data_IF_667277490582
#
_entry.id   IF_667277490582
#
_cell.length_a   1.000
_cell.length_b   1.000
_cell.length_c   1.000
_cell.angle_alpha   90.00
_cell.angle_beta   90.00
_cell.angle_gamma   90.00
#
_symmetry.space_group_name_H-M   'P 1'
#
loop_
_entity.id
_entity.type
_entity.pdbx_description
1 polymer ?
#
# COMPACT_ATOMS: atom_id res chain seq x y z
N UNK A 1 55.34 47.00 -6.07
CA UNK A 1 54.42 46.55 -5.10
C UNK A 1 53.05 46.22 -4.95
N UNK A 2 51.97 47.01 -4.17
CA UNK A 2 51.00 47.05 -4.05
C UNK A 2 49.91 46.53 -5.27
N UNK A 3 50.25 47.25 -6.30
CA UNK A 3 49.61 46.37 -7.58
C UNK A 3 49.32 44.96 -7.86
N UNK A 4 50.90 44.59 -7.23
CA UNK A 4 50.73 43.15 -7.39
C UNK A 4 50.08 42.09 -6.40
N UNK A 5 50.02 43.40 -5.17
CA UNK A 5 49.34 42.41 -3.96
C UNK A 5 47.73 42.41 -4.19
N UNK A 6 47.68 43.38 -4.92
CA UNK A 6 45.83 43.79 -5.37
C UNK A 6 45.58 42.73 -6.25
N UNK A 7 46.56 42.34 -7.14
CA UNK A 7 46.14 41.77 -8.30
C UNK A 7 45.78 40.28 -8.13
N UNK A 8 47.03 39.88 -7.21
CA UNK A 8 47.12 38.26 -5.79
C UNK A 8 45.57 38.23 -5.79
N UNK A 9 45.29 38.99 -4.68
CA UNK A 9 43.84 39.27 -3.63
C UNK A 9 42.87 39.13 -4.60
N UNK A 10 42.50 39.83 -5.79
CA UNK A 10 41.75 39.51 -6.91
C UNK A 10 41.30 37.88 -7.34
N UNK A 11 42.52 37.41 -7.30
CA UNK A 11 42.35 35.94 -8.16
C UNK A 11 42.08 35.27 -6.88
N UNK A 12 42.45 35.31 -5.31
CA UNK A 12 42.14 34.35 -4.20
C UNK A 12 40.29 35.34 -4.21
N UNK A 13 40.30 36.15 -4.75
CA UNK A 13 39.14 36.62 -4.49
C UNK A 13 37.86 35.81 -5.35
N UNK A 14 38.53 35.89 -6.94
CA UNK A 14 37.61 35.08 -7.38
C UNK A 14 37.80 33.50 -7.35
N UNK A 15 39.06 32.91 -7.16
CA UNK A 15 39.27 31.36 -6.82
C UNK A 15 37.87 31.23 -5.81
N UNK A 16 37.65 32.04 -5.15
CA UNK A 16 36.97 31.71 -3.32
C UNK A 16 35.55 32.13 -4.25
N UNK A 17 35.25 32.96 -4.86
CA UNK A 17 33.90 33.19 -5.53
C UNK A 17 33.42 31.49 -6.29
N UNK A 18 34.45 31.08 -6.98
CA UNK A 18 34.16 30.15 -7.97
C UNK A 18 34.06 28.45 -7.36
N UNK A 19 35.01 28.88 -5.94
CA UNK A 19 34.82 27.50 -4.72
C UNK A 19 33.26 27.63 -4.64
N UNK A 20 32.98 28.92 -4.21
CA UNK A 20 31.33 28.89 -3.31
C UNK A 20 30.64 28.49 -4.34
N UNK A 21 30.37 28.71 -5.35
CA UNK A 21 29.37 28.00 -6.25
C UNK A 21 29.69 26.64 -6.81
N UNK A 22 30.95 26.13 -6.57
CA UNK A 22 31.17 24.58 -7.04
C UNK A 22 31.34 23.87 -5.92
N UNK A 23 31.54 24.43 -4.98
CA UNK A 23 32.20 23.70 -3.62
C UNK A 23 31.04 22.96 -2.65
N UNK A 24 31.07 22.24 -2.24
CA UNK A 24 30.41 20.93 -0.81
C UNK A 24 28.89 21.92 -0.96
N UNK A 25 28.00 21.56 -1.68
CA UNK A 25 26.49 21.95 -1.36
C UNK A 25 26.21 22.94 -2.80
N UNK A 26 27.16 23.37 -3.52
CA UNK A 26 26.42 23.96 -4.94
C UNK A 26 25.63 23.34 -5.44
N UNK A 27 24.90 24.02 -6.23
CA UNK A 27 23.55 23.84 -7.20
C UNK A 27 23.74 23.14 -8.01
N UNK A 28 25.18 21.96 -8.66
CA UNK A 28 25.02 20.71 -9.84
C UNK A 28 25.03 20.13 -8.53
N UNK A 29 25.03 19.68 -7.37
CA UNK A 29 24.95 18.91 -6.41
C UNK A 29 23.31 18.47 -6.18
N UNK A 30 22.65 19.53 -5.84
CA UNK A 30 20.71 19.70 -5.35
C UNK A 30 20.61 19.37 -6.83
N UNK A 31 20.98 19.48 -8.27
CA UNK A 31 20.19 19.46 -9.43
C UNK A 31 20.23 18.04 -9.61
N UNK A 32 21.39 17.25 -9.37
CA UNK A 32 21.95 15.82 -9.80
C UNK A 32 21.01 14.94 -8.76
N UNK A 33 20.92 15.01 -7.43
CA UNK A 33 20.36 14.93 -6.40
C UNK A 33 18.64 14.87 -6.26
N UNK A 34 18.01 16.24 -6.92
CA UNK A 34 16.70 16.44 -7.46
C UNK A 34 15.90 15.41 -8.52
N UNK A 35 16.97 15.51 -9.50
CA UNK A 35 17.04 14.47 -10.70
C UNK A 35 16.93 12.67 -10.43
N UNK A 36 17.58 12.23 -9.12
CA UNK A 36 17.49 11.33 -8.81
C UNK A 36 16.11 11.01 -7.48
N UNK A 37 15.71 11.88 -7.01
CA UNK A 37 14.58 11.65 -6.09
C UNK A 37 13.32 11.36 -7.33
N UNK A 38 13.32 12.60 -8.41
CA UNK A 38 12.24 12.74 -9.30
C UNK A 38 12.55 11.41 -10.37
N UNK A 39 13.22 10.44 -10.66
CA UNK A 39 13.33 8.92 -11.09
C UNK A 39 13.24 8.19 -10.04
N UNK A 40 13.56 8.02 -9.00
CA UNK A 40 13.14 7.25 -7.51
C UNK A 40 11.32 7.53 -7.38
N UNK A 41 11.21 8.26 -7.65
CA UNK A 41 9.38 8.92 -7.44
C UNK A 41 8.56 8.40 -8.54
N UNK A 42 8.87 8.42 -9.73
CA UNK A 42 8.33 7.76 -10.82
C UNK A 42 8.35 6.51 -10.39
N UNK A 43 9.41 5.75 -10.44
CA UNK A 43 9.60 4.23 -9.97
C UNK A 43 8.72 3.61 -9.13
N UNK A 44 8.50 4.30 -7.87
CA UNK A 44 7.96 4.37 -6.61
C UNK A 44 6.04 4.37 -7.30
N UNK A 45 6.33 5.06 -7.59
CA UNK A 45 4.70 5.40 -8.29
C UNK A 45 4.00 4.06 -8.85
N UNK A 46 5.11 4.05 -10.12
CA UNK A 46 4.91 3.01 -10.56
C UNK A 46 4.67 1.55 -10.34
N UNK A 47 5.28 1.28 -9.20
CA UNK A 47 5.14 0.42 -8.06
C UNK A 47 3.96 0.15 -7.26
N UNK A 48 3.88 0.99 -6.84
CA UNK A 48 2.54 1.05 -6.07
C UNK A 48 1.34 0.82 -6.62
N UNK A 49 1.11 1.29 -8.03
CA UNK A 49 0.05 1.47 -8.92
C UNK A 49 0.00 -0.35 -9.17
N UNK A 50 0.89 -1.20 -9.70
CA UNK A 50 1.29 -2.16 -9.43
C UNK A 50 0.23 -3.42 -8.50
N UNK A 51 0.85 -2.74 -7.43
CA UNK A 51 0.92 -3.03 -5.90
C UNK A 51 -0.37 -3.07 -5.54
N UNK A 52 -1.20 -2.00 -5.82
CA UNK A 52 -2.60 -1.36 -5.48
C UNK A 52 -3.54 -2.79 -6.66
N UNK A 53 -3.03 -2.61 -7.69
CA UNK A 53 -3.80 -3.53 -8.60
C UNK A 53 -4.14 -5.13 -8.06
N UNK A 54 -2.71 -5.43 -7.77
CA UNK A 54 -2.53 -6.89 -7.31
C UNK A 54 -3.35 -7.15 -6.23
N UNK A 55 -3.62 -6.54 -4.96
CA UNK A 55 -4.13 -6.42 -4.11
C UNK A 55 -5.89 -6.58 -4.19
N UNK A 56 -6.21 -5.28 -4.90
CA UNK A 56 -7.18 -5.52 -5.59
C UNK A 56 -7.76 -7.30 -6.41
N UNK A 57 -6.98 -7.51 -7.08
CA UNK A 57 -6.66 -9.16 -7.42
C UNK A 57 -7.31 -9.97 -6.70
N UNK A 58 -6.54 -10.32 -5.75
CA UNK A 58 -6.20 -11.22 -4.40
C UNK A 58 -7.48 -10.78 -3.50
N UNK A 59 -7.80 -9.52 -3.59
CA UNK A 59 -9.26 -9.18 -2.64
C UNK A 59 -10.52 -9.93 -3.27
N UNK A 60 -10.51 -9.54 -4.91
CA UNK A 60 -11.57 -10.56 -5.51
C UNK A 60 -11.61 -12.03 -5.65
N UNK A 61 -10.64 -12.52 -5.98
CA UNK A 61 -10.03 -13.75 -5.82
C UNK A 61 -10.29 -14.62 -4.62
N UNK A 62 -10.03 -13.96 -2.91
CA UNK A 62 -10.88 -14.18 -2.25
C UNK A 62 -12.31 -14.30 -1.55
N UNK A 63 -12.96 -13.09 -1.82
CA UNK A 63 -14.33 -12.50 -2.08
C UNK A 63 -15.27 -13.70 -3.05
N UNK A 64 -14.42 -14.29 -4.15
CA UNK A 64 -15.26 -15.04 -5.51
C UNK A 64 -15.06 -16.35 -4.37
N UNK A 65 -14.14 -16.86 -3.85
CA UNK A 65 -13.96 -18.13 -3.47
C UNK A 65 -14.70 -18.61 -2.43
N UNK A 66 -15.21 -17.15 -1.39
CA UNK A 66 -15.56 -17.29 -0.43
C UNK A 66 -17.80 -17.68 -1.00
N UNK A 67 -17.94 -16.62 -1.68
CA UNK A 67 -18.72 -16.91 -2.60
C UNK A 67 -19.29 -17.92 -3.01
N UNK A 68 -18.30 -18.81 -3.82
CA UNK A 68 -18.79 -20.20 -4.43
C UNK A 68 -18.69 -21.33 -2.97
N UNK A 69 -18.05 -20.85 -2.27
CA UNK A 69 -18.29 -21.88 -0.93
C UNK A 69 -19.70 -21.58 0.14
N UNK A 70 -20.24 -20.24 -0.03
CA UNK A 70 -21.16 -19.96 0.69
C UNK A 70 -22.36 -20.82 0.16
N UNK A 71 -22.49 -20.69 -1.37
CA UNK A 71 -23.16 -21.63 -2.54
C UNK A 71 -23.15 -22.78 -2.33
N UNK A 72 -22.18 -23.48 -2.11
CA UNK A 72 -22.01 -25.20 -1.85
C UNK A 72 -22.38 -25.51 -0.83
N UNK A 73 -22.13 -24.85 0.44
CA UNK A 73 -22.66 -24.90 1.66
C UNK A 73 -24.33 -24.38 1.84
N UNK A 74 -24.79 -23.71 1.10
CA UNK A 74 -26.46 -23.34 1.59
C UNK A 74 -27.21 -24.55 0.36
N UNK A 75 -27.16 -24.34 -0.86
CA UNK A 75 -27.42 -24.51 -1.86
C UNK A 75 -27.32 -26.70 -2.24
N UNK A 76 -26.07 -26.73 -2.13
CA UNK A 76 -25.56 -28.09 -2.16
C UNK A 76 -25.37 -29.14 -1.03
N UNK A 77 -25.71 -28.61 0.55
CA UNK A 77 -25.22 -29.28 1.76
C UNK A 77 -24.27 -29.47 1.51
N UNK A 78 -23.06 -29.14 0.84
CA UNK A 78 -21.45 -29.66 1.03
C UNK A 78 -20.65 -29.38 1.91
N UNK A 79 -20.27 -29.80 2.51
CA UNK A 79 -19.32 -30.39 4.12
C UNK A 79 -18.11 -30.54 3.74
N UNK A 80 -16.46 -29.63 4.16
CA UNK A 80 -15.84 -29.99 3.80
C UNK A 80 -15.40 -31.43 4.83
N UNK A 81 -14.62 -32.20 4.11
CA UNK A 81 -13.32 -33.51 5.04
C UNK A 81 -13.05 -33.40 6.01
N UNK A 82 -13.41 -33.81 7.00
CA UNK A 82 -12.97 -33.24 8.72
C UNK A 82 -13.96 -32.42 9.11
N UNK A 83 -15.17 -32.05 8.68
CA UNK A 83 -15.97 -31.18 9.70
C UNK A 83 -16.85 -31.37 9.95
N UNK A 84 -17.18 -31.20 11.85
CA UNK A 84 -18.30 -31.68 11.77
C UNK A 84 -19.98 -30.56 11.78
N UNK A 85 -20.85 -31.23 11.11
CA UNK A 85 -22.01 -30.52 10.68
C UNK A 85 -23.36 -30.59 11.92
N UNK A 86 -23.51 -29.47 12.34
CA UNK A 86 -24.82 -29.41 13.09
C UNK A 86 -25.79 -29.23 12.62
N UNK A 87 -27.01 -29.79 12.93
CA UNK A 87 -28.78 -29.55 12.23
C UNK A 87 -29.47 -29.25 13.37
N UNK A 88 -30.03 -28.00 13.57
CA UNK A 88 -31.24 -27.60 15.08
C UNK A 88 -32.40 -28.22 14.15
N UNK A 89 -32.99 -29.28 14.79
CA UNK A 89 -33.90 -29.84 14.53
C UNK A 89 -35.05 -29.21 15.32
N UNK A 90 -36.44 -28.71 14.97
CA UNK A 90 -36.97 -28.33 15.98
C UNK A 90 -38.03 -29.45 16.82
N UNK A 91 -38.03 -29.38 17.61
CA UNK A 91 -39.28 -30.15 18.50
C UNK A 91 -40.38 -30.29 17.80
N UNK A 92 -40.71 -31.34 17.61
CA UNK A 92 -42.21 -31.45 16.80
C UNK A 92 -43.05 -30.53 18.02
N UNK A 93 -43.89 -29.39 17.66
CA UNK A 93 -44.56 -28.38 18.32
C UNK A 93 -45.29 -29.42 19.50
N UNK A 94 -45.43 -29.69 20.56
CA UNK A 94 -45.81 -30.31 21.15
C UNK A 94 -47.56 -29.72 21.57
N UNK A 95 -48.69 -30.83 20.99
CA UNK A 95 -49.56 -30.49 20.63
C UNK A 95 -50.55 -29.80 22.23
N UNK A 96 -49.83 -30.07 22.98
CA UNK A 96 -50.25 -29.67 24.48
C UNK A 96 -50.43 -28.75 25.19
N UNK A 97 -49.84 -27.59 24.08
CA UNK A 97 -50.10 -25.76 24.44
C UNK A 97 -51.00 -25.11 23.68
N UNK A 98 -52.15 -26.06 23.74
CA UNK A 98 -53.12 -24.68 22.85
C UNK A 98 -54.16 -24.84 23.75
N UNK A 99 -54.08 -25.42 24.91
CA UNK A 99 -55.13 -25.25 25.57
C UNK A 99 -54.55 -24.79 26.53
N UNK A 100 -54.60 -23.69 26.55
CA UNK A 100 -55.04 -22.77 28.08
C UNK A 100 -54.87 -21.11 27.30
N UNK A 101 -55.91 -20.55 26.66
CA UNK A 101 -55.88 -19.07 26.33
C UNK A 101 -57.72 -18.50 25.85
N UNK A 102 -58.51 -19.59 26.50
CA UNK A 102 -59.77 -19.13 26.43
C UNK A 102 -60.40 -18.97 27.54
N UNK A 103 -60.24 -18.54 28.66
CA UNK A 103 -61.35 -18.09 29.91
C UNK A 103 -61.15 -16.18 29.88
#
# INVERSE_FOLDING_TARGET
MLRYVALLLLILLIALEVKLWVGQGGMAEVWRLEKSVADQKQENEALKARNDALAAEVANLKDGDEAIEERARSELGLVKPGEQFYQVVEPPADPARKQDGDR
#
